data_IF_528635661810
#
_entry.id   IF_528635661810
#
_cell.length_a   1.000
_cell.length_b   1.000
_cell.length_c   1.000
_cell.angle_alpha   90.00
_cell.angle_beta   90.00
_cell.angle_gamma   90.00
#
_symmetry.space_group_name_H-M   'P 1'
#
loop_
_entity.id
_entity.type
_entity.pdbx_description
1 polymer ?
#
# COMPACT_ATOMS: atom_id res chain seq x y z
N UNK A 1 12.83 18.94 -6.31
CA UNK A 1 12.14 19.91 -4.97
C UNK A 1 11.13 19.43 -5.18
N UNK A 2 10.44 18.39 -4.21
CA UNK A 2 8.66 18.33 -3.61
C UNK A 2 8.64 17.51 -2.85
N UNK A 3 9.32 17.87 -1.40
CA UNK A 3 9.19 17.82 -0.21
C UNK A 3 8.18 17.88 0.50
N UNK A 4 6.85 17.74 -0.75
CA UNK A 4 5.33 18.01 0.89
C UNK A 4 5.61 16.78 1.72
N UNK A 5 5.81 16.75 3.23
CA UNK A 5 5.78 16.05 4.29
C UNK A 5 4.06 15.26 4.18
N UNK A 6 4.07 14.44 3.07
CA UNK A 6 2.58 13.91 3.04
C UNK A 6 2.34 13.32 4.29
N UNK A 7 1.55 13.16 4.97
CA UNK A 7 1.52 12.16 6.01
C UNK A 7 1.13 11.05 5.41
N UNK A 8 1.47 9.71 5.55
CA UNK A 8 0.89 8.66 4.79
C UNK A 8 -0.26 7.99 5.61
N UNK A 9 -1.53 7.41 4.83
CA UNK A 9 -2.51 6.84 5.50
C UNK A 9 -1.94 5.39 5.13
N UNK A 10 -2.79 4.84 6.54
CA UNK A 10 -2.78 3.11 6.17
C UNK A 10 -3.97 2.88 5.00
N UNK A 11 -4.48 2.49 3.81
CA UNK A 11 -5.52 1.76 3.14
C UNK A 11 -5.88 0.73 2.69
N UNK A 12 -6.86 -0.20 3.63
CA UNK A 12 -7.04 -1.34 2.52
C UNK A 12 -7.94 -1.46 1.26
N UNK A 13 -7.29 -1.88 0.51
CA UNK A 13 -7.55 -1.66 -0.84
C UNK A 13 -8.04 -3.16 -1.64
N UNK A 14 -9.15 -3.99 -2.20
CA UNK A 14 -9.54 -4.88 -2.18
C UNK A 14 -9.95 -4.95 -3.76
N UNK A 15 -9.95 -5.44 -4.78
CA UNK A 15 -10.07 -5.58 -6.24
C UNK A 15 -10.06 -6.89 -6.60
N UNK A 16 -10.74 -7.12 -7.51
CA UNK A 16 -11.22 -8.44 -8.37
C UNK A 16 -10.88 -7.97 -10.48
N UNK A 17 -10.97 -9.30 -11.08
CA UNK A 17 -11.67 -9.29 -12.29
C UNK A 17 -12.43 -9.02 -12.18
N UNK A 18 -12.86 -8.27 -13.45
CA UNK A 18 -14.36 -8.53 -13.75
C UNK A 18 -15.15 -9.70 -14.35
N UNK A 19 -16.25 -10.08 -13.38
CA UNK A 19 -16.78 -11.35 -13.81
C UNK A 19 -17.25 -12.10 -15.17
N UNK A 20 -16.94 -13.02 -16.18
CA UNK A 20 -16.67 -13.45 -17.28
C UNK A 20 -17.53 -14.77 -17.03
N UNK A 21 -18.42 -15.17 -18.13
CA UNK A 21 -19.26 -16.67 -18.31
C UNK A 21 -18.67 -17.59 -17.85
N UNK A 22 -16.74 -17.57 -18.08
CA UNK A 22 -16.12 -18.84 -18.54
C UNK A 22 -15.73 -18.82 -16.16
N UNK A 23 -15.43 -17.17 -15.56
CA UNK A 23 -15.57 -17.40 -14.21
C UNK A 23 -16.36 -16.32 -13.65
N UNK A 24 -17.53 -17.10 -13.25
CA UNK A 24 -18.24 -16.31 -12.78
C UNK A 24 -18.01 -15.49 -11.17
N UNK A 25 -17.19 -16.14 -10.57
CA UNK A 25 -16.70 -15.90 -8.55
C UNK A 25 -15.12 -15.54 -8.90
N UNK A 26 -14.45 -14.38 -9.73
CA UNK A 26 -13.19 -14.10 -9.91
C UNK A 26 -12.89 -13.90 -8.26
N UNK A 27 -11.14 -14.43 -7.81
CA UNK A 27 -11.03 -14.18 -6.89
C UNK A 27 -10.56 -12.64 -6.39
N UNK A 28 -10.85 -12.30 -4.78
CA UNK A 28 -10.68 -11.14 -4.87
C UNK A 28 -8.73 -10.95 -4.27
N UNK A 29 -8.37 -9.94 -4.32
CA UNK A 29 -7.15 -9.63 -3.80
C UNK A 29 -7.17 -8.37 -3.01
N UNK A 30 -6.63 -8.60 -1.94
CA UNK A 30 -6.58 -7.44 -0.81
C UNK A 30 -5.32 -7.10 -0.53
N UNK A 31 -4.67 -5.83 -0.74
CA UNK A 31 -3.88 -5.00 -0.30
C UNK A 31 -3.87 -4.31 0.63
N UNK A 32 -2.94 -3.84 1.30
CA UNK A 32 -2.26 -2.54 2.63
C UNK A 32 -1.61 -1.89 2.09
N UNK A 33 -2.23 -0.47 1.76
CA UNK A 33 -1.40 0.61 1.06
C UNK A 33 -1.36 1.71 1.75
N UNK A 34 -0.06 2.57 1.86
CA UNK A 34 0.20 3.62 2.63
C UNK A 34 0.50 4.28 1.39
N UNK A 35 -0.96 5.72 1.32
CA UNK A 35 -0.93 6.48 0.39
C UNK A 35 -1.56 8.16 1.39
N UNK A 36 -1.40 9.16 0.58
CA UNK A 36 -1.91 10.76 1.50
C UNK A 36 -3.31 10.49 1.32
N UNK A 37 -3.87 10.13 0.50
CA UNK A 37 -5.10 9.76 -0.37
C UNK A 37 -5.92 8.91 -0.78
N UNK A 38 -7.19 8.29 -0.80
CA UNK A 38 -7.74 6.87 -1.36
C UNK A 38 -7.61 7.33 -2.90
N UNK A 39 -7.07 7.64 -3.74
CA UNK A 39 -6.73 8.14 -5.19
C UNK A 39 -5.46 7.22 -5.47
N UNK A 40 -5.05 7.95 -4.55
CA UNK A 40 -3.42 7.47 -4.98
C UNK A 40 -3.40 6.07 -4.59
N UNK A 41 -4.05 5.73 -3.07
CA UNK A 41 -4.08 4.37 -2.73
C UNK A 41 -4.62 3.42 -4.14
N UNK A 42 -5.79 3.63 -4.73
CA UNK A 42 -6.53 2.79 -6.16
C UNK A 42 -5.19 2.68 -6.86
N UNK A 43 -4.11 3.84 -7.06
CA UNK A 43 -3.68 3.93 -8.14
C UNK A 43 -2.56 2.70 -8.10
N UNK A 44 -2.00 3.14 -6.82
CA UNK A 44 -1.15 1.87 -6.21
C UNK A 44 -1.19 0.80 -5.94
N UNK A 45 -2.51 0.46 -5.85
CA UNK A 45 -3.32 -1.04 -6.17
C UNK A 45 -3.15 -1.68 -7.41
N UNK A 46 -3.39 -0.74 -8.46
CA UNK A 46 -3.20 -1.36 -9.94
C UNK A 46 -1.87 -1.32 -10.18
N UNK A 47 -1.30 -0.73 -9.47
CA UNK A 47 0.44 -1.15 -10.31
C UNK A 47 0.86 -2.12 -9.56
N UNK A 48 0.64 -2.58 -8.67
CA UNK A 48 1.13 -3.68 -7.67
C UNK A 48 0.54 -4.84 -8.19
N UNK A 49 -0.66 -4.97 -8.49
CA UNK A 49 -1.59 -6.00 -8.92
C UNK A 49 -1.31 -6.51 -10.20
N UNK A 50 -1.49 -5.68 -11.20
CA UNK A 50 -0.87 -5.59 -12.76
C UNK A 50 0.73 -6.15 -12.32
N UNK A 51 1.77 -6.33 -11.77
CA UNK A 51 3.08 -6.61 -11.61
C UNK A 51 2.51 -8.21 -10.91
N UNK A 52 1.81 -8.64 -10.15
CA UNK A 52 1.34 -10.00 -9.57
C UNK A 52 0.61 -10.71 -9.87
N UNK A 53 -0.52 -10.41 -10.43
CA UNK A 53 -1.56 -10.99 -11.30
C UNK A 53 -1.81 -10.73 -12.47
N UNK A 54 -1.26 -9.92 -13.21
CA UNK A 54 -1.57 -9.58 -14.32
C UNK A 54 -3.08 -9.05 -14.58
N UNK A 55 -3.66 -8.35 -13.74
CA UNK A 55 -5.11 -8.19 -13.82
C UNK A 55 -4.43 -6.52 -14.37
N UNK A 56 -5.44 -5.90 -15.04
CA UNK A 56 -5.62 -4.86 -15.51
C UNK A 56 -6.84 -3.74 -14.79
N UNK A 57 -6.72 -2.43 -14.92
CA UNK A 57 -7.72 -1.33 -14.16
C UNK A 57 -9.24 -1.56 -15.34
N UNK A 58 -8.31 -1.45 -16.31
CA UNK A 58 -9.32 -1.90 -17.79
C UNK A 58 -10.29 -3.25 -17.56
N UNK A 59 -9.94 -3.90 -16.91
CA UNK A 59 -10.96 -5.45 -17.22
C UNK A 59 -10.85 -5.74 -15.76
N UNK A 60 -11.03 -5.11 -14.61
CA UNK A 60 -11.18 -5.20 -13.07
C UNK A 60 -11.83 -3.87 -12.32
N UNK A 61 -12.32 -4.46 -11.58
CA UNK A 61 -12.99 -3.51 -10.43
C UNK A 61 -12.67 -3.57 -9.10
N UNK A 62 -12.41 -2.09 -8.37
CA UNK A 62 -12.09 -1.84 -7.01
C UNK A 62 -13.41 -2.12 -6.30
N UNK A 63 -13.60 -3.37 -5.44
CA UNK A 63 -14.64 -4.16 -4.45
C UNK A 63 -15.00 -3.18 -3.28
N UNK A 64 -13.17 -2.32 -2.45
CA UNK A 64 -13.87 -2.14 -1.32
C UNK A 64 -12.29 -0.87 -1.73
N UNK A 65 -12.38 -0.02 -0.92
CA UNK A 65 -11.29 1.15 -0.46
C UNK A 65 -11.68 1.57 0.68
N UNK A 66 -10.82 1.35 1.92
CA UNK A 66 -11.21 2.27 2.93
C UNK A 66 -9.86 2.33 3.67
N UNK A 67 -9.82 3.62 5.10
CA UNK A 67 -9.28 3.57 5.47
C UNK A 67 -9.30 3.25 6.91
N UNK A 68 -7.86 2.77 7.26
CA UNK A 68 -7.20 1.83 8.30
C UNK A 68 -6.78 2.59 9.75
N UNK A 69 -7.41 2.16 10.78
CA UNK A 69 -7.04 3.41 11.77
C UNK A 69 -6.11 2.28 13.01
N UNK A 70 -5.38 3.14 13.08
CA UNK A 70 -4.74 2.24 14.06
C UNK A 70 -5.63 1.80 15.50
N UNK A 71 -5.72 0.64 16.03
CA UNK A 71 -6.10 -0.13 17.61
C UNK A 71 -6.08 0.45 18.44
N UNK A 72 -4.91 1.15 18.68
CA UNK A 72 -4.36 1.72 19.86
C UNK A 72 -3.43 2.40 19.70
N UNK A 73 -3.82 4.13 19.08
CA UNK A 73 -2.59 5.24 18.62
C UNK A 73 -2.32 5.85 19.60
N UNK A 74 -2.35 5.95 21.11
CA UNK A 74 -1.56 6.21 22.21
C UNK A 74 -0.67 5.20 22.64
N UNK A 75 -0.34 4.19 22.30
CA UNK A 75 0.45 3.25 22.74
C UNK A 75 1.80 3.05 21.58
N UNK A 76 2.86 3.32 22.17
CA UNK A 76 4.12 3.24 21.73
C UNK A 76 4.61 2.24 21.29
N UNK A 77 4.89 1.85 19.98
CA UNK A 77 5.44 0.35 19.02
C UNK A 77 6.67 0.14 18.82
N UNK A 78 7.14 -0.87 18.89
CA UNK A 78 8.19 -1.20 17.48
C UNK A 78 7.67 -1.61 16.11
N UNK A 79 8.16 -0.94 14.92
CA UNK A 79 7.69 -1.74 14.23
C UNK A 79 8.79 -1.83 13.13
N UNK A 80 9.35 -3.20 12.99
CA UNK A 80 10.32 -3.19 11.74
C UNK A 80 9.89 -3.46 9.93
N UNK A 81 9.96 -2.81 9.46
CA UNK A 81 9.80 -2.39 8.10
C UNK A 81 10.95 -3.05 7.16
N UNK A 82 10.34 -4.02 5.96
CA UNK A 82 11.08 -4.68 5.16
C UNK A 82 10.56 -3.95 3.78
N UNK A 83 11.39 -3.45 2.97
CA UNK A 83 11.44 -2.90 1.91
C UNK A 83 12.46 -3.48 0.56
N UNK A 84 11.79 -2.79 -0.62
CA UNK A 84 12.57 -3.10 -1.58
C UNK A 84 12.27 -1.72 -2.83
N UNK A 85 13.49 -1.17 -2.84
CA UNK A 85 13.70 -0.13 -3.35
C UNK A 85 14.39 0.23 -4.39
N UNK A 86 14.31 0.99 -5.61
CA UNK A 86 15.66 1.15 -6.85
C UNK A 86 16.58 2.67 -6.52
N UNK A 87 17.33 2.00 -6.17
CA UNK A 87 18.49 3.17 -6.31
C UNK A 87 18.88 3.56 -7.38
N UNK A 88 20.11 5.01 -8.20
CA UNK A 88 20.70 4.79 -9.51
C UNK A 88 21.01 3.76 -9.97
N UNK A 89 21.60 2.79 -9.10
CA UNK A 89 22.18 1.68 -9.23
C UNK A 89 21.88 0.03 -9.62
N UNK A 90 20.71 0.21 -8.61
CA UNK A 90 19.72 -1.08 -9.04
C UNK A 90 19.46 -0.96 -7.67
N UNK A 91 18.08 -2.33 -7.70
CA UNK A 91 17.31 -2.60 -6.92
C UNK A 91 18.07 -3.10 -5.62
N UNK A 92 17.53 -3.10 -4.60
CA UNK A 92 18.17 -3.23 -3.08
C UNK A 92 17.06 -3.22 -2.08
N UNK A 93 16.90 -4.44 -1.50
CA UNK A 93 15.86 -5.27 -0.26
C UNK A 93 17.14 -4.73 1.42
N UNK A 94 15.93 -3.74 1.58
CA UNK A 94 16.05 -3.29 3.54
C UNK A 94 15.53 -3.45 4.79
N UNK A 95 16.17 -4.16 5.40
CA UNK A 95 15.21 -3.89 6.64
C UNK A 95 15.74 -3.28 7.50
N UNK A 96 14.36 -2.33 8.73
CA UNK A 96 14.89 -1.30 9.45
C UNK A 96 13.43 -0.85 10.78
N UNK A 97 14.13 -0.75 11.54
CA UNK A 97 13.24 -0.69 12.95
C UNK A 97 12.54 0.93 13.22
N UNK A 98 11.51 0.99 13.42
CA UNK A 98 10.91 2.26 13.90
C UNK A 98 9.97 2.32 15.20
N UNK A 99 10.27 3.41 15.96
CA UNK A 99 9.32 3.72 17.06
C UNK A 99 8.73 4.91 16.51
N UNK A 100 7.08 4.57 17.02
CA UNK A 100 6.27 4.97 16.67
C UNK A 100 4.73 4.81 17.45
N UNK A 101 3.36 5.89 17.26
CA UNK A 101 2.41 5.18 17.81
C UNK A 101 1.52 4.37 16.95
N UNK A 102 1.68 4.78 15.47
CA UNK A 102 0.58 4.12 14.19
C UNK A 102 1.80 3.50 13.23
N UNK A 103 1.51 2.55 12.65
CA UNK A 103 2.03 1.93 11.83
C UNK A 103 2.31 2.75 10.38
N UNK A 104 1.20 3.74 9.89
CA UNK A 104 1.44 4.96 8.76
C UNK A 104 2.57 5.93 9.17
N UNK A 105 2.56 6.14 10.44
CA UNK A 105 3.25 7.02 11.31
C UNK A 105 5.20 6.46 10.91
N UNK A 106 4.96 5.45 11.25
CA UNK A 106 6.75 4.28 11.46
C UNK A 106 6.93 4.62 9.48
N UNK A 107 5.76 4.07 8.54
CA UNK A 107 5.87 3.62 7.09
C UNK A 107 6.30 5.63 6.68
N UNK A 108 5.38 6.39 7.63
CA UNK A 108 5.40 7.91 7.01
C UNK A 108 7.43 8.22 7.65
N UNK A 109 8.27 8.12 8.65
CA UNK A 109 9.14 8.00 8.83
C UNK A 109 10.20 7.87 7.99
N UNK A 110 9.67 5.91 7.48
CA UNK A 110 10.74 5.52 6.03
C UNK A 110 11.00 5.96 5.59
N UNK A 111 9.80 6.81 4.63
CA UNK A 111 10.02 7.22 3.43
C UNK A 111 10.51 8.70 3.77
N UNK A 112 10.88 9.30 4.91
CA UNK A 112 11.65 10.65 5.09
C UNK A 112 13.10 10.27 5.33
N UNK A 113 13.33 9.12 6.08
CA UNK A 113 14.80 9.28 6.18
C UNK A 113 15.50 8.06 5.24
N UNK A 114 14.78 7.89 4.19
CA UNK A 114 15.38 6.73 3.06
C UNK A 114 15.41 7.79 1.74
#
# INVERSE_FOLDING_TARGET
LFFVSLQLREYKVVGRCLPTPKCTTPPLYRMRIFAPNHVVAKSRFWYFVSQLKKMKKSSGEIVYCGQVYEKSPLRVKNFGIWLRYDSRSGTHNMYREYRDLTTAGAVTQCCKYM
#
